data_IF_771597642523
#
_entry.id   IF_771597642523
#
_cell.length_a   1.000
_cell.length_b   1.000
_cell.length_c   1.000
_cell.angle_alpha   90.00
_cell.angle_beta   90.00
_cell.angle_gamma   90.00
#
_symmetry.space_group_name_H-M   'P 1'
#
loop_
_entity.id
_entity.type
_entity.pdbx_description
1 polymer ?
#
# COMPACT_ATOMS: atom_id res chain seq x y z
N UNK A 1 -27.32 31.10 -6.59
CA UNK A 1 -26.13 30.40 -6.44
C UNK A 1 -25.90 29.69 -5.10
N UNK A 2 -26.38 29.94 -4.02
CA UNK A 2 -25.95 29.24 -2.61
C UNK A 2 -26.68 27.82 -2.78
N UNK A 3 -28.44 28.28 -2.94
CA UNK A 3 -29.48 27.40 -2.80
C UNK A 3 -29.07 26.30 -4.06
N UNK A 4 -29.05 26.28 -5.07
CA UNK A 4 -28.20 25.50 -6.07
C UNK A 4 -27.52 24.66 -6.28
N UNK A 5 -26.25 25.13 -5.02
CA UNK A 5 -25.06 24.52 -5.00
C UNK A 5 -25.43 23.42 -3.66
N UNK A 6 -26.39 23.51 -2.69
CA UNK A 6 -26.97 22.96 -1.82
C UNK A 6 -27.73 21.65 -2.49
N UNK A 7 -28.31 21.89 -3.69
CA UNK A 7 -29.33 20.88 -4.14
C UNK A 7 -28.52 19.90 -5.01
N UNK A 8 -27.42 20.45 -5.49
CA UNK A 8 -26.47 19.74 -6.70
C UNK A 8 -25.55 18.50 -4.90
N UNK A 9 -25.12 19.36 -4.26
CA UNK A 9 -24.36 18.57 -3.40
C UNK A 9 -25.29 17.07 -2.49
N UNK A 10 -26.54 17.42 -2.16
CA UNK A 10 -27.80 16.34 -2.05
C UNK A 10 -27.96 15.65 -2.56
N UNK A 11 -27.86 15.92 -4.19
CA UNK A 11 -28.50 15.22 -5.77
C UNK A 11 -26.89 14.20 -5.41
N UNK A 12 -25.61 14.71 -5.60
CA UNK A 12 -24.52 14.21 -5.21
C UNK A 12 -24.72 12.63 -4.35
N UNK A 13 -24.56 13.43 -3.13
CA UNK A 13 -24.61 12.30 -2.06
C UNK A 13 -25.78 11.52 -2.12
N UNK A 14 -27.70 11.62 -2.63
CA UNK A 14 -28.35 10.29 -3.09
C UNK A 14 -27.62 9.70 -4.13
N UNK A 15 -27.02 9.88 -4.69
CA UNK A 15 -26.38 8.92 -6.12
C UNK A 15 -25.25 8.11 -5.75
N UNK A 16 -24.54 8.81 -4.52
CA UNK A 16 -23.42 7.48 -4.16
C UNK A 16 -23.91 7.00 -3.15
N UNK A 17 -25.04 7.28 -2.44
CA UNK A 17 -25.50 6.09 -1.53
C UNK A 17 -25.30 4.33 -1.97
N UNK A 18 -26.20 3.84 -3.11
CA UNK A 18 -26.25 2.91 -3.49
C UNK A 18 -24.33 1.93 -3.42
N UNK A 19 -23.85 2.83 -3.83
CA UNK A 19 -22.31 2.53 -3.95
C UNK A 19 -21.79 2.08 -2.76
N UNK A 20 -22.37 3.16 -2.01
CA UNK A 20 -21.67 3.01 -0.52
C UNK A 20 -22.11 1.76 -0.03
N UNK A 21 -23.53 1.40 0.17
CA UNK A 21 -24.19 0.43 0.53
C UNK A 21 -23.73 -0.95 -0.05
N UNK A 22 -23.60 -0.81 -1.39
CA UNK A 22 -22.87 -1.73 -2.16
C UNK A 22 -21.72 -2.61 -1.59
N UNK A 23 -20.74 -1.72 -1.17
CA UNK A 23 -19.41 -1.69 -1.24
C UNK A 23 -18.91 -1.90 0.49
N UNK A 24 -20.12 -1.40 1.08
CA UNK A 24 -19.85 -1.54 2.73
C UNK A 24 -19.20 -3.03 3.12
N UNK A 25 -18.44 -2.88 4.38
CA UNK A 25 -17.63 -4.39 4.74
C UNK A 25 -17.46 -5.46 3.69
N UNK A 26 -17.66 -4.41 2.27
CA UNK A 26 -16.43 -5.61 1.05
C UNK A 26 -14.65 -5.29 1.58
N UNK A 27 -13.74 -6.09 1.23
CA UNK A 27 -12.47 -5.71 1.08
C UNK A 27 -12.30 -5.87 -0.31
N UNK A 28 -11.05 -4.35 -0.29
CA UNK A 28 -10.98 -3.57 -1.49
C UNK A 28 -9.10 -4.14 -1.54
N UNK A 29 -8.52 -4.44 -2.43
CA UNK A 29 -7.46 -4.64 -2.57
C UNK A 29 -6.92 -3.81 -3.23
N UNK A 30 -5.88 -2.76 -2.92
CA UNK A 30 -5.04 -1.07 -3.76
C UNK A 30 -4.28 -1.42 -3.67
N UNK A 31 -3.70 -1.98 -5.17
CA UNK A 31 -2.34 -1.94 -5.84
C UNK A 31 -1.94 -0.53 -5.62
N UNK A 32 -0.61 -0.33 -5.71
CA UNK A 32 0.22 0.96 -5.90
C UNK A 32 1.30 0.75 -6.70
N UNK A 33 2.20 1.43 -7.51
CA UNK A 33 2.84 1.31 -8.25
C UNK A 33 4.06 1.78 -7.10
N UNK A 34 5.43 2.02 -7.51
CA UNK A 34 6.29 3.00 -6.33
C UNK A 34 6.12 4.15 -7.10
N UNK A 35 6.47 4.11 -8.49
CA UNK A 35 6.24 5.92 -9.29
C UNK A 35 4.76 7.14 -8.89
N UNK A 36 3.66 5.92 -8.34
CA UNK A 36 2.55 6.48 -7.87
C UNK A 36 2.81 7.02 -6.44
N UNK A 37 3.45 6.44 -5.92
CA UNK A 37 3.76 6.92 -4.20
C UNK A 37 5.21 8.13 -4.16
N UNK A 38 6.18 8.36 -5.25
CA UNK A 38 7.13 9.30 -5.32
C UNK A 38 5.97 10.62 -6.16
N UNK A 39 5.15 10.52 -6.71
CA UNK A 39 4.21 11.73 -7.67
C UNK A 39 3.79 12.25 -6.45
N UNK A 40 3.63 13.91 -6.89
CA UNK A 40 3.38 14.83 -6.27
C UNK A 40 1.65 14.64 -5.53
N UNK A 41 0.81 14.28 -6.59
CA UNK A 41 -0.68 13.86 -6.16
C UNK A 41 -0.70 12.46 -4.96
N UNK A 42 0.45 11.86 -4.63
CA UNK A 42 0.10 10.65 -3.70
C UNK A 42 -0.45 10.84 -2.18
N UNK A 43 -0.56 12.44 -1.73
CA UNK A 43 -0.93 12.74 -0.79
C UNK A 43 -2.47 12.90 -0.95
N UNK A 44 -3.47 13.01 -2.44
CA UNK A 44 -4.75 13.00 -2.55
C UNK A 44 -5.05 11.57 -2.79
N UNK A 45 -4.12 10.08 -3.09
CA UNK A 45 -4.67 8.95 -2.71
C UNK A 45 -4.71 8.74 -1.64
N UNK A 46 -3.53 8.68 -0.54
CA UNK A 46 -3.72 8.95 0.69
C UNK A 46 -5.03 9.02 1.11
N UNK A 47 -5.56 10.34 1.02
CA UNK A 47 -6.80 10.79 1.37
C UNK A 47 -8.04 10.16 0.87
N UNK A 48 -7.96 9.85 -0.48
CA UNK A 48 -8.75 9.24 -0.63
C UNK A 48 -8.90 7.45 -0.11
N UNK A 49 -7.41 6.74 0.39
CA UNK A 49 -7.80 5.60 0.67
C UNK A 49 -8.67 5.81 2.04
N UNK A 50 -8.43 7.08 2.78
CA UNK A 50 -8.81 7.46 4.25
C UNK A 50 -10.44 7.30 4.35
N UNK A 51 -10.90 7.52 2.95
CA UNK A 51 -12.02 8.06 2.55
C UNK A 51 -12.70 6.50 2.30
N UNK A 52 -12.74 5.82 2.09
CA UNK A 52 -12.92 4.50 1.39
C UNK A 52 -12.53 3.96 3.04
N UNK A 53 -11.68 3.69 3.77
CA UNK A 53 -11.77 3.25 5.08
C UNK A 53 -13.29 3.86 5.80
N UNK A 54 -13.28 5.11 6.19
CA UNK A 54 -14.22 5.77 6.57
C UNK A 54 -15.64 5.22 6.28
N UNK A 55 -16.08 4.68 5.14
CA UNK A 55 -17.45 4.14 4.21
C UNK A 55 -17.19 2.89 4.67
N UNK A 56 -16.33 2.49 5.71
CA UNK A 56 -16.49 1.27 5.73
C UNK A 56 -16.63 0.02 4.99
N UNK A 57 -15.23 0.67 4.26
CA UNK A 57 -14.51 -0.80 3.11
C UNK A 57 -13.42 -1.24 4.29
N UNK A 58 -12.89 -2.31 3.84
CA UNK A 58 -11.57 -3.05 4.70
C UNK A 58 -10.62 -3.17 3.17
N UNK A 59 -9.85 -2.59 3.56
CA UNK A 59 -8.58 -1.77 2.85
C UNK A 59 -7.53 -3.08 3.02
N UNK A 60 -6.89 -3.65 1.80
CA UNK A 60 -5.73 -4.01 1.82
C UNK A 60 -4.50 -3.11 0.68
N UNK A 61 -3.47 -2.65 1.25
CA UNK A 61 -2.60 -1.88 0.60
C UNK A 61 -1.77 -2.45 -0.03
N UNK A 62 -1.50 -2.98 -1.20
CA UNK A 62 -0.35 -3.50 -1.58
C UNK A 62 0.62 -2.63 -2.71
N UNK A 63 2.07 -2.36 -2.35
CA UNK A 63 2.70 -0.92 -2.64
C UNK A 63 4.19 -1.75 -3.46
N UNK A 64 4.54 -1.35 -4.50
CA UNK A 64 5.46 -1.75 -4.90
C UNK A 64 7.14 -0.33 -4.64
N UNK A 65 8.44 -1.20 -4.44
CA UNK A 65 9.56 0.02 -3.81
C UNK A 65 10.43 0.06 -4.76
N UNK A 66 10.12 -0.10 -6.17
CA UNK A 66 11.23 -0.23 -7.52
C UNK A 66 12.49 0.77 -7.18
N UNK A 67 11.18 1.78 -7.28
CA UNK A 67 12.05 3.28 -7.42
C UNK A 67 13.22 3.76 -6.34
N UNK A 68 11.72 3.60 -5.16
CA UNK A 68 12.92 3.99 -4.01
C UNK A 68 14.19 2.69 -4.08
N UNK A 69 14.19 1.62 -3.84
CA UNK A 69 15.14 0.55 -4.26
C UNK A 69 16.43 1.00 -4.69
N UNK A 70 16.30 1.44 -6.30
CA UNK A 70 17.09 1.78 -7.34
C UNK A 70 17.31 3.09 -7.08
N UNK A 71 16.80 4.22 -6.40
CA UNK A 71 17.46 5.34 -5.87
C UNK A 71 18.39 4.80 -4.98
N UNK A 72 17.87 3.97 -3.52
CA UNK A 72 19.16 3.72 -2.86
C UNK A 72 19.89 2.74 -3.10
N UNK A 73 20.06 2.15 -4.10
CA UNK A 73 21.13 1.04 -4.55
C UNK A 73 22.20 2.55 -5.44
N UNK A 74 22.09 3.43 -6.13
CA UNK A 74 22.50 4.27 -6.55
C UNK A 74 23.23 5.48 -6.13
N UNK A 75 22.87 5.68 -4.65
CA UNK A 75 23.12 6.49 -3.27
C UNK A 75 24.25 5.98 -2.75
N UNK A 76 24.53 4.41 -2.77
CA UNK A 76 25.41 3.65 -2.63
C UNK A 76 26.24 3.03 -3.42
N UNK A 77 25.90 3.58 -4.83
CA UNK A 77 27.42 3.23 -5.87
C UNK A 77 27.37 1.59 -5.85
N UNK A 78 25.89 0.88 -6.15
CA UNK A 78 25.63 -0.57 -5.98
C UNK A 78 24.92 -0.63 -7.42
N UNK A 79 25.34 -1.20 -8.56
CA UNK A 79 24.60 -1.21 -9.46
C UNK A 79 23.57 -2.49 -9.58
N UNK A 80 22.52 -2.15 -9.17
CA UNK A 80 21.77 -3.82 -9.53
C UNK A 80 21.93 -4.54 -10.49
N UNK A 81 21.76 -5.86 -10.49
CA UNK A 81 22.06 -6.53 -11.76
C UNK A 81 20.41 -7.41 -12.27
N UNK A 82 20.02 -7.62 -13.39
CA UNK A 82 19.03 -7.94 -13.50
C UNK A 82 19.00 -9.17 -14.85
N UNK A 83 18.39 -10.20 -14.44
CA UNK A 83 18.28 -11.58 -15.43
C UNK A 83 17.08 -11.46 -15.80
N UNK A 84 16.52 -11.75 -16.96
CA UNK A 84 15.28 -11.80 -17.14
C UNK A 84 13.72 -11.13 -16.47
N UNK A 85 14.45 -9.58 -16.79
CA UNK A 85 13.49 -8.71 -16.03
C UNK A 85 13.28 -9.01 -14.14
N UNK A 86 14.14 -9.91 -13.55
CA UNK A 86 14.44 -9.84 -12.23
C UNK A 86 15.33 -9.61 -11.91
N UNK A 87 15.45 -8.84 -10.72
CA UNK A 87 16.71 -8.68 -10.10
C UNK A 87 17.05 -9.35 -9.32
N UNK A 88 18.93 -9.83 -9.40
CA UNK A 88 19.82 -10.76 -9.02
C UNK A 88 19.75 -9.93 -7.58
N UNK A 89 19.75 -10.32 -6.15
CA UNK A 89 19.63 -9.77 -5.23
C UNK A 89 20.70 -10.28 -4.47
N UNK A 90 21.81 -9.95 -4.22
CA UNK A 90 22.93 -10.19 -3.93
C UNK A 90 22.69 -10.20 -2.13
N UNK A 91 23.92 -10.71 -1.05
CA UNK A 91 23.64 -10.03 0.16
C UNK A 91 23.23 -8.62 0.69
N UNK A 92 24.69 -7.51 -0.39
CA UNK A 92 24.75 -6.40 0.12
C UNK A 92 23.70 -5.50 -0.76
N UNK A 93 22.75 -6.13 -1.86
CA UNK A 93 21.56 -5.57 -2.32
C UNK A 93 20.39 -5.77 -1.62
N UNK A 94 20.39 -6.72 -0.79
CA UNK A 94 19.49 -7.27 0.07
C UNK A 94 19.15 -6.33 1.50
N UNK A 95 20.25 -5.68 1.80
CA UNK A 95 20.56 -4.95 3.02
C UNK A 95 20.20 -3.62 2.36
N UNK A 96 20.60 -3.24 1.04
CA UNK A 96 19.60 -1.76 0.38
C UNK A 96 18.08 -2.14 0.32
N UNK A 97 18.23 -3.38 -0.07
CA UNK A 97 16.49 -3.13 -0.10
C UNK A 97 15.87 -2.94 0.79
N UNK A 98 16.26 -3.86 1.85
CA UNK A 98 15.78 -3.58 3.41
C UNK A 98 15.50 -2.36 4.04
N UNK A 99 16.42 -1.54 3.67
CA UNK A 99 16.48 -0.50 4.30
C UNK A 99 15.41 0.61 3.53
N UNK A 100 15.26 0.43 1.99
CA UNK A 100 14.39 1.20 1.04
C UNK A 100 13.00 1.11 1.41
N UNK A 101 13.13 -0.44 1.70
CA UNK A 101 11.30 -0.69 1.82
C UNK A 101 10.90 -0.77 2.98
N UNK A 102 11.78 -1.12 4.45
CA UNK A 102 11.42 -0.54 5.45
C UNK A 102 11.37 0.73 5.99
N UNK A 103 11.93 1.90 5.08
CA UNK A 103 11.86 3.48 5.47
C UNK A 103 10.56 3.68 4.48
N UNK A 104 10.32 3.03 3.34
CA UNK A 104 9.02 3.27 2.56
C UNK A 104 7.82 3.09 3.40
N UNK A 105 8.22 1.42 3.75
CA UNK A 105 6.60 0.78 4.81
C UNK A 105 6.25 1.96 6.29
N UNK A 106 7.18 2.59 6.54
CA UNK A 106 7.26 3.69 8.03
C UNK A 106 6.26 4.94 7.17
N UNK A 107 6.92 5.30 5.96
CA UNK A 107 6.17 6.72 5.54
C UNK A 107 4.86 6.41 5.20
N UNK A 108 4.31 5.63 4.73
CA UNK A 108 3.13 4.78 3.83
C UNK A 108 2.15 4.58 5.36
N UNK A 109 2.95 3.97 6.57
CA UNK A 109 2.12 4.12 7.72
C UNK A 109 1.82 4.92 8.50
N UNK A 110 2.88 6.17 8.53
CA UNK A 110 2.63 7.09 9.08
C UNK A 110 1.74 8.40 8.25
N UNK A 111 1.83 8.80 6.80
CA UNK A 111 0.45 8.84 6.02
C UNK A 111 -0.58 8.40 5.86
N UNK A 112 -0.97 7.29 6.09
CA UNK A 112 -2.14 6.87 6.17
C UNK A 112 -2.82 6.77 7.57
N UNK A 113 -1.83 6.70 8.53
CA UNK A 113 -2.34 7.10 10.03
C UNK A 113 -3.05 8.40 10.07
N UNK A 114 -2.26 9.66 9.42
CA UNK A 114 -2.64 10.91 9.35
C UNK A 114 -3.59 11.83 8.49
N UNK A 115 -3.62 10.56 7.42
CA UNK A 115 -5.05 11.11 6.16
C UNK A 115 -6.53 11.75 6.67
N UNK A 116 -6.35 11.60 7.71
CA UNK A 116 -8.44 12.18 7.93
C UNK A 116 -8.32 13.62 9.04
N UNK A 117 -6.88 13.99 9.26
CA UNK A 117 -6.89 15.15 10.46
C UNK A 117 -7.06 16.31 9.86
N UNK A 118 -6.43 16.93 8.33
CA UNK A 118 -6.92 17.87 7.77
C UNK A 118 -8.58 17.80 7.23
N UNK A 119 -9.32 16.98 7.19
CA UNK A 119 -10.66 16.66 6.89
C UNK A 119 -11.92 16.72 7.72
N UNK A 120 -13.33 16.77 7.16
CA UNK A 120 -14.53 16.93 7.95
C UNK A 120 -14.48 15.59 8.65
N UNK A 121 -13.67 14.61 8.67
CA UNK A 121 -13.83 13.06 9.39
C UNK A 121 -12.64 13.12 10.16
N UNK A 122 -11.80 14.12 10.47
CA UNK A 122 -11.28 14.34 11.66
C UNK A 122 -11.32 14.16 13.07
N UNK A 123 -10.91 12.67 13.53
CA UNK A 123 -11.05 12.04 14.78
C UNK A 123 -11.64 10.92 14.48
N UNK A 124 -11.33 10.71 13.22
CA UNK A 124 -11.61 9.13 12.44
C UNK A 124 -10.28 8.50 12.65
N UNK A 125 -9.96 7.66 13.55
CA UNK A 125 -8.96 6.79 13.27
C UNK A 125 -8.49 5.92 12.56
N UNK A 126 -7.50 5.57 12.33
CA UNK A 126 -7.24 4.66 10.76
C UNK A 126 -5.47 3.83 11.33
N UNK A 127 -6.30 2.73 11.93
CA UNK A 127 -5.39 1.58 12.45
C UNK A 127 -4.69 1.10 11.33
N UNK A 128 -3.75 1.25 10.57
CA UNK A 128 -2.40 0.84 9.78
C UNK A 128 -1.64 -0.68 10.30
N UNK A 129 -1.96 -1.54 9.68
CA UNK A 129 -1.34 -2.83 10.59
C UNK A 129 -0.67 -3.48 8.88
N UNK A 130 0.64 -3.49 9.33
CA UNK A 130 1.48 -4.20 8.15
C UNK A 130 2.27 -5.77 9.10
N UNK A 131 2.00 -6.72 8.55
CA UNK A 131 3.05 -7.92 8.92
C UNK A 131 3.07 -8.56 7.87
N UNK A 132 3.87 -10.33 8.66
CA UNK A 132 4.04 -10.93 7.50
C UNK A 132 2.73 -11.79 7.30
N UNK A 133 2.07 -11.14 6.26
CA UNK A 133 1.05 -12.00 5.70
C UNK A 133 1.78 -12.55 4.03
N UNK A 134 2.77 -12.34 3.42
CA UNK A 134 3.38 -13.00 2.58
C UNK A 134 4.46 -14.11 2.81
N UNK A 135 4.27 -15.45 2.39
CA UNK A 135 5.53 -16.65 2.29
C UNK A 135 5.95 -16.63 1.55
N UNK A 136 7.16 -16.20 0.89
CA UNK A 136 8.08 -16.19 -0.11
C UNK A 136 8.82 -17.00 -0.03
N UNK A 137 9.27 -17.81 -1.32
CA UNK A 137 10.02 -19.37 -1.92
C UNK A 137 11.58 -18.43 -2.26
N UNK A 138 12.69 -18.96 -2.24
CA UNK A 138 13.94 -18.80 -3.17
C UNK A 138 13.50 -18.90 -4.73
N UNK A 139 14.34 -18.06 -5.80
CA UNK A 139 13.80 -18.45 -7.59
C UNK A 139 14.81 -19.45 -7.91
N UNK A 140 15.86 -19.49 -7.25
CA UNK A 140 16.95 -20.54 -6.90
C UNK A 140 18.02 -19.88 -8.16
N UNK A 141 18.38 -21.04 -9.08
CA UNK A 141 19.26 -21.18 -10.26
C UNK A 141 18.21 -21.13 -11.44
N UNK A 142 17.92 -20.43 -12.42
CA UNK A 142 17.36 -20.46 -13.34
C UNK A 142 18.62 -19.98 -14.23
N UNK A 143 18.38 -20.84 -15.63
CA UNK A 143 19.83 -20.82 -16.59
C UNK A 143 20.93 -20.60 -16.24
N UNK A 144 21.25 -20.83 -15.77
CA UNK A 144 23.09 -21.09 -15.06
C UNK A 144 23.18 -19.40 -13.84
N UNK A 145 22.16 -18.38 -13.72
CA UNK A 145 22.42 -17.58 -13.27
C UNK A 145 21.27 -18.11 -11.67
N UNK A 146 21.97 -17.74 -10.35
CA UNK A 146 21.74 -17.53 -9.41
C UNK A 146 21.32 -16.43 -8.96
N UNK A 147 20.08 -16.14 -8.75
CA UNK A 147 19.10 -15.21 -7.86
C UNK A 147 19.74 -14.96 -6.83
N UNK A 148 20.24 -15.39 -5.98
CA UNK A 148 20.37 -15.64 -4.25
C UNK A 148 19.16 -14.71 -3.53
N UNK A 149 18.81 -13.80 -2.98
CA UNK A 149 18.45 -13.84 -2.16
C UNK A 149 16.54 -13.14 -2.70
N UNK A 150 16.67 -13.11 -4.45
CA UNK A 150 15.53 -12.77 -5.13
C UNK A 150 14.12 -13.89 -4.84
N UNK A 151 13.25 -13.52 -4.42
CA UNK A 151 12.32 -14.84 -4.01
C UNK A 151 11.00 -14.54 -5.12
N UNK A 152 9.86 -15.41 -4.89
CA UNK A 152 8.51 -15.11 -5.34
C UNK A 152 7.73 -15.69 -4.78
N UNK A 153 6.44 -15.24 -4.77
CA UNK A 153 5.27 -15.58 -3.54
C UNK A 153 5.16 -16.99 -3.69
N UNK A 154 4.79 -17.61 -2.64
CA UNK A 154 4.72 -19.12 -2.36
C UNK A 154 2.97 -19.21 -1.75
N UNK A 155 2.91 -18.54 -0.62
CA UNK A 155 1.60 -18.82 -0.31
C UNK A 155 0.90 -16.69 0.17
N UNK A 156 -0.08 -17.21 0.09
CA UNK A 156 -0.52 -15.69 1.04
C UNK A 156 -1.14 -16.28 2.29
N UNK A 157 -1.27 -15.54 4.05
CA UNK A 157 -1.56 -16.21 4.89
C UNK A 157 -3.36 -15.30 5.28
N UNK A 158 -3.77 -15.62 4.00
CA UNK A 158 -5.41 -15.28 4.43
C UNK A 158 -6.24 -14.75 6.14
N UNK A 159 -5.81 -15.92 6.91
CA UNK A 159 -6.41 -16.35 7.94
C UNK A 159 -5.73 -14.42 9.13
N UNK A 160 -4.17 -14.04 8.72
CA UNK A 160 -3.33 -13.01 9.19
C UNK A 160 -4.15 -11.91 8.52
N UNK A 161 -4.38 -12.05 7.24
CA UNK A 161 -4.91 -10.80 7.07
C UNK A 161 -6.64 -10.38 7.47
N UNK A 162 -7.11 -11.42 7.38
CA UNK A 162 -8.82 -11.85 8.38
C UNK A 162 -8.40 -11.23 9.60
N UNK A 163 -7.56 -11.71 10.19
CA UNK A 163 -7.05 -11.07 11.61
C UNK A 163 -7.09 -10.01 12.09
N UNK A 164 -6.40 -9.09 10.86
CA UNK A 164 -5.92 -7.62 11.62
C UNK A 164 -7.08 -6.76 11.43
N UNK A 165 -8.22 -7.12 10.80
CA UNK A 165 -9.31 -6.32 10.39
C UNK A 165 -10.60 -6.58 11.37
N UNK A 166 -10.25 -7.64 12.06
CA UNK A 166 -11.38 -7.96 13.76
C UNK A 166 -11.16 -7.31 14.61
N UNK A 167 -9.61 -7.38 15.11
CA UNK A 167 -9.03 -6.22 15.94
C UNK A 167 -9.55 -4.39 15.88
N UNK A 168 -9.44 -4.12 14.98
CA UNK A 168 -9.51 -2.95 14.55
C UNK A 168 -11.28 -2.88 14.80
N UNK A 169 -12.28 -3.71 15.26
CA UNK A 169 -13.38 -3.42 15.68
C UNK A 169 -13.76 -3.52 17.11
N UNK A 170 -13.04 -4.06 17.55
CA UNK A 170 -13.29 -4.55 19.51
C UNK A 170 -12.44 -3.19 20.42
N UNK A 171 -12.34 -2.62 19.88
CA UNK A 171 -12.38 -1.16 20.83
C UNK A 171 -12.73 0.15 20.27
#
# INVERSE_FOLDING_TARGET
MVKERRTELVQGFRHSVPYINAHRGKTFVIMLGGEAIEHENFSSIVNDIGLLHSLGIRLVVVYGARPQIDANLAEHHHEPIYHKHTRVTDAKTLELVKQAAGLLQLDITARLSMSLNNTPLQGAHINVVSGNFIISQPLGVDDGVDYCHSGRIRRIDEEAVSYTHLRAHET
#
